data_IF_440007665983
#
_entry.id   IF_440007665983
#
_cell.length_a   1.000
_cell.length_b   1.000
_cell.length_c   1.000
_cell.angle_alpha   90.00
_cell.angle_beta   90.00
_cell.angle_gamma   90.00
#
_symmetry.space_group_name_H-M   'P 1'
#
loop_
_entity.id
_entity.type
_entity.pdbx_description
1 polymer ?
#
# COMPACT_ATOMS: atom_id res chain seq x y z
N UNK A 1 -19.91 -7.15 15.24
CA UNK A 1 -21.10 -6.30 14.51
C UNK A 1 -21.02 -5.46 13.17
N UNK A 2 -19.64 -5.41 13.05
CA UNK A 2 -18.96 -4.63 11.54
C UNK A 2 -18.88 -5.81 10.42
N UNK A 3 -18.85 -6.80 10.91
CA UNK A 3 -18.53 -8.26 9.96
C UNK A 3 -19.47 -8.28 8.92
N UNK A 4 -20.62 -7.95 9.55
CA UNK A 4 -22.16 -8.52 8.57
C UNK A 4 -22.89 -7.30 8.07
N UNK A 5 -22.02 -5.84 7.91
CA UNK A 5 -22.04 -5.04 6.85
C UNK A 5 -21.45 -5.33 5.73
N UNK A 6 -20.10 -5.74 5.84
CA UNK A 6 -19.64 -6.51 4.47
C UNK A 6 -20.15 -7.62 3.77
N UNK A 7 -20.52 -6.68 2.03
CA UNK A 7 -21.12 -7.50 1.21
C UNK A 7 -19.44 -9.24 1.27
N UNK A 8 -20.26 -10.29 0.42
CA UNK A 8 -18.85 -10.89 0.35
C UNK A 8 -17.87 -10.62 -0.51
N UNK A 9 -18.55 -9.73 -1.83
CA UNK A 9 -17.11 -9.24 -2.19
C UNK A 9 -16.70 -8.13 -1.99
N UNK A 10 -16.80 -7.12 -0.69
CA UNK A 10 -16.45 -6.35 -0.02
C UNK A 10 -15.17 -6.75 0.51
N UNK A 11 -15.15 -8.50 1.04
CA UNK A 11 -14.11 -8.76 1.99
C UNK A 11 -12.96 -9.29 0.94
N UNK A 12 -13.00 -9.77 -0.19
CA UNK A 12 -12.58 -10.31 -1.27
C UNK A 12 -11.46 -9.18 -1.63
N UNK A 13 -12.06 -8.35 -1.82
CA UNK A 13 -11.89 -6.85 -2.39
C UNK A 13 -10.53 -6.69 -1.42
N UNK A 14 -10.98 -6.71 -0.29
CA UNK A 14 -10.07 -6.25 0.74
C UNK A 14 -9.14 -7.19 1.05
N UNK A 15 -9.42 -8.54 0.52
CA UNK A 15 -8.06 -9.27 0.49
C UNK A 15 -7.29 -9.02 -0.40
N UNK A 16 -7.28 -8.85 -1.43
CA UNK A 16 -6.77 -8.39 -2.75
C UNK A 16 -6.03 -7.15 -2.69
N UNK A 17 -6.28 -6.47 -2.06
CA UNK A 17 -6.03 -4.47 -1.31
C UNK A 17 -4.92 -5.01 -0.40
N UNK A 18 -5.08 -5.74 0.57
CA UNK A 18 -3.87 -6.56 1.35
C UNK A 18 -2.87 -6.74 1.22
N UNK A 19 -2.78 -7.67 -0.04
CA UNK A 19 -1.52 -8.71 -0.91
C UNK A 19 -1.02 -7.78 -1.72
N UNK A 20 -1.94 -6.46 -2.41
CA UNK A 20 -0.82 -5.46 -3.21
C UNK A 20 0.19 -4.94 -2.19
N UNK A 21 -0.90 -4.34 -0.79
CA UNK A 21 0.21 -3.52 0.20
C UNK A 21 1.04 -3.95 0.33
N UNK A 22 1.13 -5.40 0.75
CA UNK A 22 1.95 -6.67 1.43
C UNK A 22 3.64 -6.09 0.03
N UNK A 23 2.93 -6.65 -0.86
CA UNK A 23 3.91 -6.75 -2.17
C UNK A 23 4.52 -4.51 -2.29
N UNK A 24 3.95 -4.32 -1.92
CA UNK A 24 4.03 -2.82 -2.43
C UNK A 24 5.48 -2.24 -0.94
N UNK A 25 5.39 -2.89 0.29
CA UNK A 25 5.96 -2.58 0.94
C UNK A 25 6.90 -3.46 1.18
N UNK A 26 6.94 -4.74 0.87
CA UNK A 26 7.87 -5.62 0.43
C UNK A 26 9.31 -4.52 -0.91
N UNK A 27 8.52 -4.63 -2.06
CA UNK A 27 9.55 -3.24 -2.70
C UNK A 27 9.78 -2.31 -2.07
N UNK A 28 9.14 -1.17 -1.40
CA UNK A 28 9.84 -0.04 -0.74
C UNK A 28 11.08 -0.40 -0.15
N UNK A 29 11.07 -1.45 0.99
CA UNK A 29 11.93 -1.81 1.80
C UNK A 29 13.29 -2.30 0.62
N UNK A 30 13.26 -3.27 0.01
CA UNK A 30 13.85 -3.53 -1.10
C UNK A 30 14.99 -2.12 -1.75
N UNK A 31 13.76 -1.64 -2.43
CA UNK A 31 14.43 -0.27 -2.80
C UNK A 31 15.41 0.73 -1.52
N UNK A 32 14.43 0.71 -0.29
CA UNK A 32 15.43 1.37 0.49
C UNK A 32 16.94 0.10 0.99
N UNK A 33 16.68 -0.74 1.38
CA UNK A 33 18.06 -1.50 1.41
C UNK A 33 18.77 -1.56 0.70
N UNK A 34 18.84 -1.38 -0.51
CA UNK A 34 19.92 -1.61 -1.62
C UNK A 34 20.80 -0.01 -1.87
N UNK A 35 20.50 0.69 -1.14
CA UNK A 35 21.11 1.77 -0.80
C UNK A 35 22.43 2.00 -0.15
N UNK A 36 22.37 0.65 1.09
CA UNK A 36 23.76 0.58 2.30
C UNK A 36 24.45 -0.26 1.31
N UNK A 37 24.90 -1.38 0.29
CA UNK A 37 25.83 -2.55 -0.35
C UNK A 37 26.16 -1.28 -1.55
N UNK A 38 25.05 -0.41 -2.04
CA UNK A 38 25.77 0.79 -2.75
C UNK A 38 26.77 1.77 -1.99
N UNK A 39 26.54 2.24 -1.30
CA UNK A 39 26.90 3.30 -0.69
C UNK A 39 28.65 2.41 -0.37
N UNK A 40 28.59 1.12 0.30
CA UNK A 40 29.32 0.24 1.31
C UNK A 40 30.55 0.20 -0.49
N UNK A 41 29.78 -0.44 -1.34
CA UNK A 41 30.56 -1.02 -2.80
C UNK A 41 31.11 0.51 -3.17
N UNK A 42 30.67 1.65 -3.14
CA UNK A 42 31.25 3.05 -3.31
C UNK A 42 32.38 3.43 -2.85
N UNK A 43 32.12 3.41 -1.11
CA UNK A 43 33.51 3.83 -0.01
C UNK A 43 34.62 3.17 -0.18
N UNK A 44 34.41 1.24 -0.95
CA UNK A 44 35.88 0.70 -0.37
C UNK A 44 35.23 -0.36 -2.06
N UNK A 45 35.69 0.07 -2.96
CA UNK A 45 35.74 -0.95 -4.21
C UNK A 45 36.27 -2.32 -4.05
N UNK A 46 37.13 -2.60 -3.28
CA UNK A 46 37.81 -3.77 -3.28
C UNK A 46 37.03 -4.91 -2.07
N UNK A 47 36.07 -4.66 -1.36
CA UNK A 47 34.79 -5.11 -1.18
C UNK A 47 34.19 -6.14 -2.83
N UNK A 48 34.36 -6.09 -3.52
CA UNK A 48 33.77 -7.00 -4.54
C UNK A 48 34.32 -8.10 -5.14
N UNK A 49 35.69 -7.97 -4.10
CA UNK A 49 37.16 -9.34 -4.22
C UNK A 49 36.77 -9.92 -3.26
N UNK A 50 36.30 -9.19 -1.84
CA UNK A 50 36.54 -10.42 -0.51
C UNK A 50 34.85 -10.62 0.08
N UNK A 51 34.03 -10.38 -0.97
CA UNK A 51 32.82 -11.16 -0.66
C UNK A 51 32.43 -11.70 -1.69
N UNK A 52 32.23 -13.51 -1.09
CA UNK A 52 32.12 -14.04 -1.90
C UNK A 52 30.55 -13.61 -2.92
N UNK A 53 29.56 -13.11 -2.07
CA UNK A 53 28.31 -12.52 -3.03
C UNK A 53 28.94 -11.48 -4.17
N UNK A 54 29.63 -11.11 -3.99
CA UNK A 54 29.78 -9.73 -4.95
C UNK A 54 30.86 -10.62 -6.29
N UNK A 55 31.79 -11.07 -5.31
CA UNK A 55 32.83 -11.67 -6.76
C UNK A 55 32.17 -12.94 -7.75
N UNK A 56 31.47 -13.46 -7.00
CA UNK A 56 30.48 -14.38 -7.89
C UNK A 56 29.78 -13.31 -9.23
N UNK A 57 29.02 -12.65 -8.48
CA UNK A 57 28.40 -11.45 -9.59
C UNK A 57 29.07 -10.89 -10.75
N UNK A 58 30.83 -10.36 -10.06
CA UNK A 58 31.34 -9.90 -10.89
C UNK A 58 31.82 -10.91 -11.47
N UNK A 59 32.26 -12.00 -11.42
CA UNK A 59 32.77 -13.28 -12.68
C UNK A 59 31.72 -13.74 -13.37
N UNK A 60 30.54 -13.65 -12.78
CA UNK A 60 29.23 -14.16 -13.48
C UNK A 60 28.82 -13.08 -14.94
N UNK A 61 29.10 -12.15 -14.84
CA UNK A 61 28.82 -10.67 -15.71
C UNK A 61 30.45 -10.35 -16.29
N UNK A 62 31.56 -11.08 -15.93
CA UNK A 62 32.78 -11.25 -16.70
C UNK A 62 33.32 -9.51 -16.89
N UNK A 63 33.09 -8.72 -16.14
CA UNK A 63 33.22 -7.27 -15.56
C UNK A 63 34.45 -7.21 -15.90
N UNK A 64 35.52 -6.21 -16.26
CA UNK A 64 36.93 -6.11 -16.70
C UNK A 64 37.48 -5.51 -15.51
N UNK A 65 36.65 -4.38 -14.87
CA UNK A 65 37.11 -3.20 -14.05
C UNK A 65 36.29 -2.98 -12.70
N UNK A 66 36.68 -2.80 -11.53
CA UNK A 66 35.73 -2.67 -10.23
C UNK A 66 34.53 -1.42 -10.77
N UNK A 67 35.70 -0.36 -11.28
CA UNK A 67 34.74 0.58 -11.50
C UNK A 67 33.59 0.35 -12.60
N UNK A 68 33.66 -0.46 -13.71
CA UNK A 68 32.36 -1.28 -14.72
C UNK A 68 31.45 -1.89 -13.63
N UNK A 69 31.96 -2.65 -12.43
CA UNK A 69 30.81 -3.38 -12.03
C UNK A 69 30.13 -2.31 -11.14
N UNK A 70 31.29 -0.98 -10.44
CA UNK A 70 29.87 -0.42 -9.64
C UNK A 70 29.12 0.34 -10.25
N UNK A 71 29.47 0.96 -11.74
CA UNK A 71 28.33 1.90 -12.29
C UNK A 71 26.95 0.58 -12.80
N UNK A 72 27.21 -0.54 -13.22
CA UNK A 72 26.28 -1.08 -13.62
C UNK A 72 25.58 -1.78 -12.24
N UNK A 73 25.73 -1.69 -10.95
CA UNK A 73 25.22 -2.24 -9.86
C UNK A 73 24.13 -1.02 -9.75
N UNK A 74 25.01 0.46 -9.54
CA UNK A 74 24.35 1.58 -9.35
C UNK A 74 23.00 1.33 -10.62
N UNK A 75 23.11 1.26 -11.60
CA UNK A 75 21.95 0.90 -12.50
C UNK A 75 21.23 0.13 -12.36
N UNK A 76 21.60 -0.74 -11.86
CA UNK A 76 20.39 -2.14 -10.90
C UNK A 76 20.16 -1.55 -10.10
N UNK A 77 20.51 -1.19 -9.04
CA UNK A 77 20.12 -0.13 -7.98
C UNK A 77 18.94 0.93 -8.32
N UNK A 78 19.13 1.65 -9.02
CA UNK A 78 18.05 2.72 -9.94
C UNK A 78 17.21 2.21 -10.08
N UNK A 79 17.19 1.05 -10.74
CA UNK A 79 16.26 0.70 -11.76
C UNK A 79 15.36 -0.14 -10.53
N UNK A 80 16.06 -1.07 -9.64
CA UNK A 80 15.04 -1.38 -8.09
C UNK A 80 14.16 -0.33 -7.63
N UNK A 81 14.88 1.07 -7.20
CA UNK A 81 13.90 2.20 -6.61
C UNK A 81 12.84 2.99 -7.95
N UNK A 82 12.99 3.02 -9.31
CA UNK A 82 12.16 3.23 -10.58
C UNK A 82 10.96 2.24 -9.69
N UNK A 83 11.24 0.72 -10.18
CA UNK A 83 9.89 -0.41 -10.09
C UNK A 83 9.69 0.10 -8.38
N UNK A 84 10.17 -0.31 -7.43
CA UNK A 84 9.41 0.31 -6.38
C UNK A 84 8.51 1.19 -6.24
N UNK A 85 9.22 2.42 -6.74
CA UNK A 85 7.84 3.83 -6.90
C UNK A 85 6.67 3.33 -7.73
N UNK A 86 6.88 3.02 -8.73
CA UNK A 86 6.10 2.57 -9.80
C UNK A 86 4.90 1.49 -8.85
N UNK A 87 5.43 0.60 -8.32
CA UNK A 87 4.53 -0.30 -7.49
C UNK A 87 4.07 0.50 -6.38
N UNK A 88 4.64 1.41 -5.47
CA UNK A 88 3.87 2.38 -4.66
C UNK A 88 2.52 2.79 -5.30
N UNK A 89 2.96 3.78 -6.71
CA UNK A 89 2.00 4.37 -7.12
C UNK A 89 0.95 3.57 -7.42
N UNK A 90 0.99 2.42 -8.12
CA UNK A 90 -0.26 1.46 -8.38
C UNK A 90 -0.56 1.16 -7.52
N UNK A 91 -0.04 1.00 -6.29
CA UNK A 91 -1.14 0.12 -4.89
C UNK A 91 -1.71 1.39 -3.75
N UNK A 92 -1.43 2.59 -4.41
CA UNK A 92 -1.89 4.15 -4.07
C UNK A 92 -3.39 4.04 -4.94
N UNK A 93 -2.92 3.97 -6.50
CA UNK A 93 -4.12 4.01 -7.41
C UNK A 93 -5.22 2.70 -6.92
N UNK A 94 -5.02 1.75 -7.01
CA UNK A 94 -5.66 0.56 -6.12
C UNK A 94 -6.56 0.98 -5.01
N UNK A 95 -5.99 1.91 -3.94
CA UNK A 95 -6.57 1.84 -2.46
C UNK A 95 -7.62 2.97 -3.11
N UNK A 96 -7.54 3.93 -3.73
CA UNK A 96 -7.96 4.92 -3.82
C UNK A 96 -9.12 4.99 -4.74
N UNK A 97 -9.48 3.98 -6.13
CA UNK A 97 -10.31 3.70 -6.75
C UNK A 97 -11.08 2.61 -5.78
N UNK A 98 -10.59 1.60 -4.81
CA UNK A 98 -11.18 0.84 -4.02
C UNK A 98 -12.47 1.40 -2.70
N UNK A 99 -11.68 2.56 -2.44
CA UNK A 99 -12.26 3.62 -1.79
C UNK A 99 -13.60 4.35 -2.30
N UNK A 100 -13.56 5.14 -3.25
CA UNK A 100 -14.37 5.70 -4.33
C UNK A 100 -15.49 4.44 -4.69
N UNK A 101 -14.77 3.07 -4.90
CA UNK A 101 -16.43 2.51 -5.67
C UNK A 101 -17.02 2.11 -4.15
N UNK A 102 -16.56 1.52 -3.23
CA UNK A 102 -17.08 1.40 -1.92
C UNK A 102 -17.91 2.32 -1.39
N UNK A 103 -17.54 3.95 -1.48
CA UNK A 103 -18.32 4.92 -1.12
C UNK A 103 -19.40 5.01 -2.25
N UNK A 104 -19.25 5.01 -3.02
CA UNK A 104 -20.10 5.09 -4.53
C UNK A 104 -21.66 4.10 -4.56
N UNK A 105 -20.90 2.89 -3.88
CA UNK A 105 -21.82 1.88 -3.90
C UNK A 105 -22.39 1.78 -2.36
N UNK A 106 -22.03 2.24 -1.64
CA UNK A 106 -23.04 2.18 -0.07
C UNK A 106 -23.81 3.61 -0.16
N UNK A 107 -23.01 4.65 -0.86
CA UNK A 107 -23.93 5.83 -0.90
C UNK A 107 -25.91 5.32 -1.32
N UNK A 108 -25.35 4.67 -2.88
CA UNK A 108 -26.36 4.28 -3.94
C UNK A 108 -27.30 3.45 -3.05
N UNK A 109 -26.95 2.11 -2.15
CA UNK A 109 -28.07 1.14 -1.37
C UNK A 109 -28.57 1.73 -0.21
N UNK A 110 -27.71 2.99 0.01
CA UNK A 110 -28.24 3.22 1.53
C UNK A 110 -29.41 4.55 0.71
N UNK A 111 -29.49 5.31 -0.01
CA UNK A 111 -30.49 5.97 -0.95
C UNK A 111 -32.04 5.50 -1.61
N UNK A 112 -31.63 4.18 -2.31
CA UNK A 112 -32.37 3.09 -2.32
C UNK A 112 -33.35 2.73 -1.29
N UNK A 113 -32.54 2.58 -0.06
CA UNK A 113 -33.23 1.83 1.66
C UNK A 113 -33.86 3.11 2.02
N UNK A 114 -33.24 3.97 1.66
CA UNK A 114 -34.18 5.35 2.33
C UNK A 114 -35.55 5.74 1.09
N UNK A 115 -35.43 6.07 0.06
CA UNK A 115 -36.49 6.18 -0.70
C UNK A 115 -37.14 4.78 -0.93
N UNK A 116 -37.26 3.47 -0.08
CA UNK A 116 -38.49 2.50 0.43
C UNK A 116 -38.98 2.69 1.46
N UNK A 117 -38.63 3.80 2.25
CA UNK A 117 -39.84 3.58 3.50
C UNK A 117 -41.13 4.50 3.12
N UNK A 118 -41.77 3.97 4.06
CA UNK A 118 -43.54 3.93 3.73
C UNK A 118 -43.85 5.71 4.01
N UNK A 119 -44.65 6.08 3.45
CA UNK A 119 -44.89 7.13 2.98
C UNK A 119 -45.15 8.27 4.21
N UNK A 120 -46.06 6.97 5.37
CA UNK A 120 -45.99 7.69 6.74
C UNK A 120 -44.69 8.50 7.21
N UNK A 121 -43.43 8.06 6.87
CA UNK A 121 -42.46 8.74 7.03
C UNK A 121 -41.98 9.38 6.78
N UNK A 122 -42.26 9.72 5.63
CA UNK A 122 -42.27 11.13 5.16
C UNK A 122 -43.28 12.40 5.37
N UNK A 123 -44.25 11.76 5.66
CA UNK A 123 -45.46 12.81 6.53
C UNK A 123 -45.16 13.86 7.48
N UNK A 124 -43.82 13.18 8.42
CA UNK A 124 -43.96 13.86 9.74
C UNK A 124 -42.53 14.23 9.79
N UNK A 125 -41.95 14.36 8.67
CA UNK A 125 -40.83 15.15 8.80
C UNK A 125 -40.90 16.13 7.19
N UNK A 126 -39.86 17.64 7.73
CA UNK A 126 -39.62 18.04 5.80
C UNK A 126 -38.20 17.58 5.65
N UNK A 127 -39.48 17.24 3.94
CA UNK A 127 -38.51 16.62 3.06
C UNK A 127 -36.91 17.41 2.51
N UNK A 128 -36.95 18.58 3.01
CA UNK A 128 -35.80 19.38 3.01
C UNK A 128 -34.28 19.12 3.97
N UNK A 129 -34.68 18.82 5.49
CA UNK A 129 -33.67 18.13 6.20
C UNK A 129 -33.21 16.98 6.16
N UNK A 130 -34.70 16.34 5.95
CA UNK A 130 -34.83 14.75 5.59
C UNK A 130 -33.59 14.54 4.90
N UNK A 131 -33.18 14.80 3.32
CA UNK A 131 -32.85 14.61 2.06
C UNK A 131 -31.14 15.26 2.72
N UNK A 132 -31.33 16.21 3.05
CA UNK A 132 -30.28 16.89 4.04
C UNK A 132 -29.00 15.81 5.00
N UNK A 133 -29.70 15.54 6.20
CA UNK A 133 -29.49 14.64 7.10
C UNK A 133 -29.53 13.38 6.68
N UNK A 134 -29.95 12.63 5.74
CA UNK A 134 -29.88 11.10 5.34
C UNK A 134 -28.78 11.21 4.05
N UNK A 135 -28.57 12.20 3.32
CA UNK A 135 -26.92 11.84 2.50
C UNK A 135 -26.14 12.68 3.54
N UNK A 136 -26.20 13.61 3.70
CA UNK A 136 -25.31 14.06 4.44
C UNK A 136 -24.84 12.51 5.89
N UNK A 137 -25.12 12.55 6.85
CA UNK A 137 -25.27 12.17 7.63
C UNK A 137 -24.64 10.65 7.16
N UNK A 138 -25.25 9.85 6.40
CA UNK A 138 -24.41 8.78 5.82
C UNK A 138 -23.30 9.05 4.73
N UNK A 139 -23.54 9.82 4.36
CA UNK A 139 -22.12 10.09 3.43
C UNK A 139 -21.17 11.02 4.49
N UNK A 140 -21.30 10.98 5.61
CA UNK A 140 -20.25 11.18 6.80
C UNK A 140 -19.83 10.15 7.37
N UNK A 141 -21.09 9.03 7.41
CA UNK A 141 -20.74 7.69 8.68
C UNK A 141 -19.62 6.98 7.56
N UNK A 142 -20.00 6.44 6.36
CA UNK A 142 -19.63 6.38 5.65
C UNK A 142 -18.06 6.11 4.72
N UNK A 143 -18.04 8.17 4.98
CA UNK A 143 -16.80 8.85 4.38
C UNK A 143 -16.04 8.71 5.56
N UNK A 144 -16.49 8.86 6.74
CA UNK A 144 -15.59 9.47 8.17
C UNK A 144 -15.55 8.39 9.02
N UNK A 145 -15.84 7.32 8.49
CA UNK A 145 -15.98 5.80 9.41
C UNK A 145 -15.60 4.53 8.86
N UNK A 146 -16.29 4.04 7.54
CA UNK A 146 -15.81 2.91 7.17
C UNK A 146 -14.50 3.22 6.73
N UNK A 147 -14.64 3.84 5.96
CA UNK A 147 -12.95 4.02 4.62
C UNK A 147 -12.05 4.06 5.75
N UNK A 148 -11.72 5.32 6.36
CA UNK A 148 -10.84 5.35 7.48
C UNK A 148 -10.46 4.17 8.72
N UNK A 149 -11.12 3.73 8.47
CA UNK A 149 -10.82 2.28 9.59
C UNK A 149 -10.44 1.73 8.74
N UNK A 150 -10.71 1.25 7.38
CA UNK A 150 -10.53 -0.08 6.32
C UNK A 150 -8.63 0.40 5.71
N UNK A 151 -8.56 1.75 5.69
CA UNK A 151 -7.90 2.38 5.69
C UNK A 151 -6.18 2.00 6.72
N UNK A 152 -7.02 2.41 7.90
CA UNK A 152 -6.14 2.63 9.09
C UNK A 152 -5.40 1.09 9.59
N UNK A 153 -6.75 -0.46 9.40
CA UNK A 153 -5.85 -1.16 9.79
C UNK A 153 -4.96 -1.40 8.31
N UNK A 154 -5.01 -1.39 7.33
CA UNK A 154 -4.20 -1.19 6.41
C UNK A 154 -2.64 -1.03 6.22
N UNK A 155 -2.64 0.60 6.73
CA UNK A 155 -1.45 1.28 7.27
C UNK A 155 -1.09 0.87 8.63
N UNK A 156 -1.73 0.42 9.70
CA UNK A 156 -1.01 -0.47 10.81
C UNK A 156 -0.91 -1.83 10.35
N UNK A 157 -1.40 -2.32 9.58
CA UNK A 157 -0.34 -3.69 8.55
C UNK A 157 1.06 -3.36 8.49
N UNK A 158 0.85 -2.50 7.51
CA UNK A 158 2.51 -2.31 6.50
C UNK A 158 2.99 -0.91 7.78
N UNK A 159 2.52 -0.59 8.39
CA UNK A 159 3.54 0.20 9.35
C UNK A 159 4.23 -1.19 10.51
N UNK A 160 3.27 -1.86 10.58
CA UNK A 160 4.21 -3.05 11.65
C UNK A 160 5.14 -4.12 10.36
N UNK A 161 4.87 -3.77 9.61
CA UNK A 161 5.65 -4.92 8.23
C UNK A 161 6.90 -4.20 8.15
N UNK A 162 6.85 -2.56 8.01
CA UNK A 162 8.17 -1.91 8.15
C UNK A 162 9.00 -1.76 9.48
N UNK A 163 8.25 -1.63 10.46
CA UNK A 163 8.97 -1.67 12.01
C UNK A 163 9.48 -3.00 11.95
N UNK A 164 8.45 -3.97 11.61
CA UNK A 164 9.70 -5.42 11.79
C UNK A 164 10.85 -5.59 10.85
N UNK A 165 10.58 -5.22 9.66
CA UNK A 165 11.93 -5.48 8.74
C UNK A 165 12.88 -4.66 9.02
N UNK A 166 12.75 -3.50 9.85
CA UNK A 166 13.69 -2.62 10.43
C UNK A 166 14.60 -3.18 11.26
N UNK A 167 13.38 -3.59 12.33
CA UNK A 167 14.40 -4.63 13.88
C UNK A 167 15.02 -5.81 13.10
N UNK A 168 14.79 -6.57 11.70
CA UNK A 168 14.98 -7.71 11.83
C UNK A 168 16.36 -7.57 10.80
N UNK A 169 16.98 -6.24 9.85
CA UNK A 169 17.93 -5.44 9.97
C UNK A 169 18.50 -4.94 10.46
N UNK A 170 18.11 -4.19 11.76
CA UNK A 170 19.34 -3.79 12.55
C UNK A 170 19.88 -5.14 13.59
N UNK A 171 19.31 -6.02 14.15
CA UNK A 171 19.61 -7.24 14.59
C UNK A 171 20.69 -7.64 13.79
N UNK A 172 20.28 -7.58 12.50
CA UNK A 172 21.21 -8.65 11.84
C UNK A 172 22.70 -7.82 11.71
N UNK A 173 23.05 -6.55 11.51
CA UNK A 173 23.60 -5.81 11.57
C UNK A 173 24.53 -5.48 13.27
N UNK A 174 24.20 -5.85 13.84
CA UNK A 174 24.56 -5.60 15.38
C UNK A 174 25.20 -7.01 15.90
#
# INVERSE_FOLDING_TARGET
MLAKILSHKEKLQVIILLFIVIIMAFSQALGVASIMPFISLIMDPDLVYQNEYLNWAYNYFSFADAKAFIIAFGILMLLIIIISNAVTTLSMYARIRFTWMNNHRLSSRLLEKYLSRSYDYFLNKHSTTLSKNVLSEVNHLTTSFIIPLLLFVSNGILLLFIMGMLLFVNVTTT
#
